data_IF_779159539704
#
_entry.id   IF_779159539704
#
_cell.length_a   1.000
_cell.length_b   1.000
_cell.length_c   1.000
_cell.angle_alpha   90.00
_cell.angle_beta   90.00
_cell.angle_gamma   90.00
#
_symmetry.space_group_name_H-M   'P 1'
#
loop_
_entity.id
_entity.type
_entity.pdbx_description
1 polymer ?
#
# COMPACT_ATOMS: atom_id res chain seq x y z
N UNK A 1 -11.76 -4.47 59.18
CA UNK A 1 -11.48 -3.89 58.10
C UNK A 1 -11.02 -1.94 57.44
N UNK A 2 -10.39 -1.99 56.79
CA UNK A 2 -9.30 -0.78 56.58
C UNK A 2 -10.56 0.49 55.89
N UNK A 3 -9.76 1.39 56.59
CA UNK A 3 -10.11 3.20 56.04
C UNK A 3 -10.04 3.22 54.57
N UNK A 4 -10.30 3.58 53.46
CA UNK A 4 -9.84 4.22 52.36
C UNK A 4 -9.88 5.38 52.39
N UNK A 5 -9.00 6.58 52.42
CA UNK A 5 -8.72 7.86 51.86
C UNK A 5 -8.83 8.23 50.80
N UNK A 6 -10.18 8.47 50.32
CA UNK A 6 -10.04 9.57 49.05
C UNK A 6 -10.35 11.10 49.45
N UNK A 7 -9.33 11.42 49.30
CA UNK A 7 -9.58 12.88 49.33
C UNK A 7 -9.75 13.54 47.49
N UNK A 8 -11.21 13.72 47.45
CA UNK A 8 -11.73 14.44 46.09
C UNK A 8 -11.77 15.95 46.16
N UNK A 9 -10.76 16.28 45.94
CA UNK A 9 -10.75 17.84 45.74
C UNK A 9 -12.11 18.07 44.18
N UNK A 10 -12.81 18.58 44.85
CA UNK A 10 -13.38 19.17 43.93
C UNK A 10 -12.90 20.63 43.19
N UNK A 11 -12.59 19.70 41.97
CA UNK A 11 -12.37 20.83 40.95
C UNK A 11 -14.22 22.08 40.56
N UNK A 12 -13.57 22.72 40.47
CA UNK A 12 -14.83 23.92 40.26
C UNK A 12 -14.54 24.03 38.97
N UNK A 13 -15.23 23.30 38.01
CA UNK A 13 -15.86 23.31 36.75
C UNK A 13 -16.52 24.38 36.19
N UNK A 14 -16.22 25.31 35.64
CA UNK A 14 -17.14 26.65 35.21
C UNK A 14 -18.13 26.05 34.47
N UNK A 15 -19.41 25.70 34.70
CA UNK A 15 -20.29 25.09 33.95
C UNK A 15 -21.46 26.64 33.51
N UNK A 16 -21.50 27.20 32.36
CA UNK A 16 -22.44 27.86 32.04
C UNK A 16 -23.91 27.97 32.13
N UNK A 17 -24.29 26.28 32.68
CA UNK A 17 -25.33 25.85 33.07
C UNK A 17 -25.60 26.20 34.80
N UNK A 18 -24.35 25.89 35.32
CA UNK A 18 -24.52 26.05 37.19
C UNK A 18 -24.44 27.62 37.21
N UNK A 19 -24.22 28.72 36.31
CA UNK A 19 -23.79 30.46 36.32
C UNK A 19 -25.52 30.40 36.15
N UNK A 20 -26.28 29.92 35.03
CA UNK A 20 -27.39 30.57 35.12
C UNK A 20 -28.75 29.95 35.74
N UNK A 21 -28.11 28.79 36.70
CA UNK A 21 -29.41 28.97 38.03
C UNK A 21 -28.80 29.15 38.94
N UNK A 22 -27.76 29.59 39.00
CA UNK A 22 -27.34 30.45 40.12
C UNK A 22 -27.64 32.08 39.64
N UNK A 23 -27.80 32.71 38.76
CA UNK A 23 -28.24 33.93 38.43
C UNK A 23 -29.58 34.04 38.37
N UNK A 24 -30.17 32.82 37.86
CA UNK A 24 -32.04 33.09 38.08
C UNK A 24 -31.74 33.03 39.43
N UNK A 25 -31.55 32.22 40.35
CA UNK A 25 -32.00 31.85 41.44
C UNK A 25 -31.81 33.18 42.77
N UNK A 26 -30.68 34.14 42.33
CA UNK A 26 -30.34 35.58 43.02
C UNK A 26 -31.03 36.64 42.51
N UNK A 27 -32.04 36.27 41.46
CA UNK A 27 -32.39 36.99 40.84
C UNK A 27 -34.19 36.94 41.34
N UNK A 28 -34.31 36.01 41.93
CA UNK A 28 -35.76 36.00 42.84
C UNK A 28 -35.41 35.76 44.06
N UNK A 29 -34.01 35.40 44.74
CA UNK A 29 -34.31 36.20 46.18
C UNK A 29 -33.83 37.69 46.59
N UNK A 30 -33.40 38.40 45.67
CA UNK A 30 -33.27 40.10 44.96
C UNK A 30 -34.62 40.82 45.12
N UNK A 31 -35.04 39.67 44.28
CA UNK A 31 -36.87 40.10 43.83
C UNK A 31 -37.93 40.45 45.00
N UNK A 32 -37.63 38.82 46.01
CA UNK A 32 -38.13 38.54 47.63
C UNK A 32 -37.88 39.65 48.61
N UNK A 33 -36.41 40.01 48.38
CA UNK A 33 -35.64 40.77 49.11
C UNK A 33 -35.96 42.29 48.70
N UNK A 34 -36.54 42.96 47.61
CA UNK A 34 -36.94 43.81 47.30
C UNK A 34 -38.29 44.22 48.01
N UNK A 35 -39.07 42.92 47.57
CA UNK A 35 -40.06 43.35 47.98
C UNK A 35 -40.76 43.14 49.45
N UNK A 36 -39.67 42.35 50.29
CA UNK A 36 -39.48 42.30 51.80
C UNK A 36 -39.48 43.70 52.66
N UNK A 37 -38.40 44.22 51.39
CA UNK A 37 -37.81 45.45 51.77
C UNK A 37 -38.46 46.65 51.71
N UNK A 38 -39.59 46.89 50.80
CA UNK A 38 -40.72 47.74 50.73
C UNK A 38 -42.13 47.86 50.91
N UNK A 39 -42.01 46.35 52.51
CA UNK A 39 -43.21 46.80 53.22
C UNK A 39 -42.43 47.16 54.47
N UNK A 40 -42.42 48.55 54.72
CA UNK A 40 -42.72 49.29 56.22
C UNK A 40 -43.15 49.54 57.18
N UNK A 41 -43.06 48.19 57.49
CA UNK A 41 -43.96 47.68 58.91
C UNK A 41 -43.24 46.90 59.38
N UNK A 42 -42.80 46.60 60.88
CA UNK A 42 -42.42 45.50 62.03
C UNK A 42 -43.17 44.26 61.91
N UNK A 43 -43.22 43.66 61.20
CA UNK A 43 -43.88 42.41 61.44
C UNK A 43 -42.73 41.68 62.31
N UNK A 44 -43.40 41.29 63.51
CA UNK A 44 -43.14 40.63 64.73
C UNK A 44 -43.61 39.17 64.13
N UNK A 45 -43.02 37.80 64.21
CA UNK A 45 -43.08 36.68 63.97
C UNK A 45 -44.34 35.97 65.03
N UNK A 46 -44.25 37.03 66.28
CA UNK A 46 -45.58 36.16 67.07
C UNK A 46 -46.95 35.85 66.45
N UNK A 47 -47.32 36.75 65.14
CA UNK A 47 -48.51 36.74 65.44
C UNK A 47 -49.47 35.84 63.62
N UNK A 48 -48.20 35.37 63.01
CA UNK A 48 -48.53 34.91 61.91
C UNK A 48 -49.31 33.38 62.47
N UNK A 49 -50.54 33.10 62.01
CA UNK A 49 -51.10 31.77 61.76
C UNK A 49 -51.55 31.52 60.49
N UNK A 50 -51.21 30.81 59.16
CA UNK A 50 -51.17 30.55 58.13
C UNK A 50 -52.97 29.65 58.02
N UNK A 51 -54.45 30.23 57.54
CA UNK A 51 -55.35 29.55 57.64
C UNK A 51 -54.82 28.92 56.24
N UNK A 52 -55.30 27.79 56.15
CA UNK A 52 -55.31 26.55 54.75
C UNK A 52 -56.19 27.09 53.79
N UNK A 53 -57.42 27.74 54.23
CA UNK A 53 -58.29 27.25 53.28
C UNK A 53 -59.20 28.45 52.13
N UNK A 54 -58.35 29.21 51.92
CA UNK A 54 -58.96 30.25 51.05
C UNK A 54 -57.92 30.37 49.92
N UNK A 55 -57.65 29.18 49.45
CA UNK A 55 -56.65 29.06 47.99
C UNK A 55 -58.23 29.10 47.01
N UNK A 56 -58.26 30.40 46.15
CA UNK A 56 -58.35 30.62 44.93
C UNK A 56 -58.33 29.40 43.46
N UNK A 57 -58.57 28.43 43.30
CA UNK A 57 -58.04 27.29 42.41
C UNK A 57 -57.99 27.48 41.37
N UNK A 58 -58.99 28.81 40.78
CA UNK A 58 -59.24 28.93 39.81
C UNK A 58 -58.11 29.99 38.81
N UNK A 59 -57.46 30.79 39.86
CA UNK A 59 -56.18 32.01 39.11
C UNK A 59 -55.27 31.04 39.01
N UNK A 60 -54.76 29.69 40.21
CA UNK A 60 -53.69 28.92 39.52
C UNK A 60 -53.90 28.24 37.96
N UNK A 61 -54.88 28.27 37.61
CA UNK A 61 -55.44 27.49 36.05
C UNK A 61 -54.98 28.18 35.39
N UNK A 62 -55.35 29.56 35.26
CA UNK A 62 -55.61 30.40 34.38
C UNK A 62 -53.26 30.84 34.22
N UNK A 63 -52.70 31.02 35.04
CA UNK A 63 -51.33 31.52 34.92
C UNK A 63 -50.45 29.81 34.64
N UNK A 64 -51.26 28.86 34.75
CA UNK A 64 -50.03 27.68 34.39
C UNK A 64 -50.49 27.49 32.95
N UNK A 65 -51.78 28.14 32.17
CA UNK A 65 -51.76 27.67 30.87
C UNK A 65 -51.08 28.40 29.82
N UNK A 66 -50.42 29.52 29.48
CA UNK A 66 -49.27 29.89 28.80
C UNK A 66 -48.28 29.51 28.93
N UNK A 67 -47.31 29.10 30.51
CA UNK A 67 -46.39 28.45 30.41
C UNK A 67 -46.33 27.22 29.98
N UNK A 68 -47.44 25.75 30.37
CA UNK A 68 -47.29 24.35 29.57
C UNK A 68 -47.03 24.58 28.20
N UNK A 69 -47.61 25.28 27.36
CA UNK A 69 -47.25 25.53 25.78
C UNK A 69 -46.00 25.99 25.74
N UNK A 70 -45.35 27.07 26.59
CA UNK A 70 -43.71 27.39 26.13
C UNK A 70 -43.21 25.66 26.58
N UNK A 71 -43.23 25.32 27.48
CA UNK A 71 -42.24 24.43 27.82
C UNK A 71 -42.50 22.73 26.63
N UNK A 72 -43.83 22.76 26.59
CA UNK A 72 -43.86 21.53 25.87
C UNK A 72 -43.65 22.02 24.47
N UNK A 73 -43.42 23.46 23.92
CA UNK A 73 -42.93 23.38 22.35
C UNK A 73 -41.78 23.62 22.42
N UNK A 74 -40.62 24.26 23.80
CA UNK A 74 -39.33 24.01 24.07
C UNK A 74 -38.55 22.59 24.13
N UNK A 75 -39.27 21.78 24.68
CA UNK A 75 -39.07 19.96 24.69
C UNK A 75 -39.18 19.96 23.26
N UNK A 76 -40.43 20.32 22.57
CA UNK A 76 -40.73 19.03 21.66
C UNK A 76 -39.22 20.03 20.55
N UNK A 77 -38.55 20.97 20.88
CA UNK A 77 -38.00 21.89 19.83
C UNK A 77 -36.30 21.00 20.28
N UNK A 78 -35.81 20.56 21.79
CA UNK A 78 -34.86 20.39 22.14
C UNK A 78 -34.98 18.95 21.50
N UNK A 79 -36.09 18.19 21.61
CA UNK A 79 -36.01 16.82 20.83
C UNK A 79 -36.08 16.54 19.82
N UNK A 80 -36.62 17.45 18.88
CA UNK A 80 -36.33 17.34 17.19
C UNK A 80 -34.39 17.59 17.19
N UNK A 81 -33.81 18.52 17.85
CA UNK A 81 -32.50 18.66 17.69
C UNK A 81 -31.67 17.54 18.16
N UNK A 82 -32.34 17.15 18.59
CA UNK A 82 -31.28 15.68 19.77
C UNK A 82 -31.48 14.80 18.41
N UNK A 83 -32.76 14.44 18.06
CA UNK A 83 -33.19 13.72 17.08
C UNK A 83 -32.25 13.70 15.62
N UNK A 84 -32.06 14.94 15.27
CA UNK A 84 -31.46 15.34 14.16
C UNK A 84 -29.73 14.87 14.50
N UNK A 85 -29.14 15.38 15.34
CA UNK A 85 -28.01 14.98 16.13
C UNK A 85 -27.71 13.60 15.97
N UNK A 86 -28.43 12.74 16.58
CA UNK A 86 -28.64 11.32 16.56
C UNK A 86 -28.50 10.85 15.04
N UNK A 87 -29.36 11.05 14.26
CA UNK A 87 -28.93 11.04 12.77
C UNK A 87 -28.15 11.61 11.94
N UNK A 88 -27.49 12.46 12.35
CA UNK A 88 -25.95 12.45 11.89
C UNK A 88 -24.73 11.81 12.43
N UNK A 89 -24.66 11.51 13.57
CA UNK A 89 -23.92 10.73 14.40
C UNK A 89 -24.12 9.20 13.90
N UNK A 90 -24.96 8.64 13.60
CA UNK A 90 -25.88 7.51 13.17
C UNK A 90 -25.25 7.30 11.25
N UNK A 91 -25.15 8.84 10.26
CA UNK A 91 -25.00 8.57 9.36
C UNK A 91 -23.09 8.79 9.14
N UNK A 92 -22.78 9.05 10.37
CA UNK A 92 -21.14 9.51 10.46
C UNK A 92 -20.79 7.62 10.96
N UNK A 93 -21.14 7.39 11.63
CA UNK A 93 -20.43 5.95 11.89
C UNK A 93 -20.77 4.73 10.53
N UNK A 94 -22.12 5.46 9.64
CA UNK A 94 -22.49 4.91 8.56
C UNK A 94 -20.61 4.60 7.66
N UNK A 95 -20.73 5.89 7.66
CA UNK A 95 -19.66 7.01 6.39
C UNK A 95 -18.47 6.03 6.93
N UNK A 96 -17.87 6.29 8.63
CA UNK A 96 -16.73 5.47 8.94
C UNK A 96 -16.50 3.92 8.80
N UNK A 97 -17.82 2.98 9.15
CA UNK A 97 -17.63 1.57 8.77
C UNK A 97 -17.78 1.10 6.91
N UNK A 98 -18.28 2.18 5.81
CA UNK A 98 -17.32 2.15 4.61
C UNK A 98 -16.50 2.15 4.51
N UNK A 99 -15.62 3.26 5.17
CA UNK A 99 -14.03 3.27 5.20
C UNK A 99 -13.26 2.00 5.43
N UNK A 100 -13.49 1.69 6.73
CA UNK A 100 -13.12 1.11 7.58
C UNK A 100 -13.05 -0.50 6.14
N UNK A 101 -14.53 -1.04 5.97
CA UNK A 101 -14.50 -1.86 4.54
C UNK A 101 -13.52 -2.00 3.53
N UNK A 102 -13.48 -0.75 3.04
CA UNK A 102 -12.85 -0.35 2.10
C UNK A 102 -11.14 -0.29 2.11
N UNK A 103 -10.83 0.11 3.32
CA UNK A 103 -9.51 0.06 3.92
C UNK A 103 -9.29 -1.53 3.81
N UNK A 104 -10.21 -2.02 4.24
CA UNK A 104 -9.71 -4.05 4.84
C UNK A 104 -9.87 -4.50 3.65
N UNK A 105 -10.05 -4.33 2.42
CA UNK A 105 -10.47 -4.99 1.17
C UNK A 105 -9.18 -4.45 0.48
N UNK A 106 -8.51 -3.26 0.85
CA UNK A 106 -7.36 -2.71 0.34
C UNK A 106 -6.40 -3.76 0.55
N UNK A 107 -6.35 -3.61 1.95
CA UNK A 107 -5.77 -4.37 2.71
C UNK A 107 -5.69 -6.26 2.40
N UNK A 108 -6.70 -6.34 2.14
CA UNK A 108 -6.64 -8.25 1.55
C UNK A 108 -6.13 -8.54 0.14
N UNK A 109 -6.39 -7.15 -0.39
CA UNK A 109 -5.15 -7.31 -1.85
C UNK A 109 -3.97 -7.39 -2.16
N UNK A 110 -3.78 -6.15 -1.10
CA UNK A 110 -2.05 -6.03 -1.28
C UNK A 110 -1.67 -7.50 -0.37
N UNK A 111 -2.25 -7.93 0.21
CA UNK A 111 -1.70 -9.85 1.04
C UNK A 111 -2.26 -10.73 0.70
N UNK A 112 -2.83 -10.71 -0.64
CA UNK A 112 -3.14 -11.78 -1.43
C UNK A 112 -1.65 -11.29 -2.77
N UNK A 113 -1.44 -10.23 -3.19
CA UNK A 113 -0.24 -9.98 -4.01
C UNK A 113 1.15 -10.60 -3.60
N UNK A 114 1.00 -9.86 -2.10
CA UNK A 114 2.52 -10.29 -1.43
C UNK A 114 2.54 -11.76 -1.45
N UNK A 115 1.37 -12.51 -1.01
CA UNK A 115 1.41 -13.90 -1.08
C UNK A 115 2.33 -14.65 -2.57
N UNK A 116 1.34 -14.25 -3.49
CA UNK A 116 1.78 -14.73 -4.65
C UNK A 116 2.99 -14.23 -5.11
N UNK A 117 3.40 -13.05 -4.90
CA UNK A 117 5.03 -12.60 -4.93
C UNK A 117 6.04 -13.73 -4.54
N UNK A 118 5.30 -13.72 -3.07
CA UNK A 118 6.34 -15.09 -2.96
C UNK A 118 6.44 -16.64 -2.76
N UNK A 119 5.27 -16.49 -3.35
CA UNK A 119 5.30 -18.05 -3.80
C UNK A 119 5.85 -18.19 -5.27
N UNK A 120 5.54 -17.19 -5.77
CA UNK A 120 6.50 -17.06 -7.48
C UNK A 120 8.04 -16.26 -7.49
N UNK A 121 8.63 -16.29 -6.52
CA UNK A 121 9.99 -16.07 -5.99
C UNK A 121 10.82 -17.55 -5.55
N UNK A 122 9.44 -18.27 -4.48
CA UNK A 122 10.02 -19.70 -4.67
C UNK A 122 10.01 -20.75 -5.47
N UNK A 123 9.08 -19.99 -6.38
CA UNK A 123 9.04 -21.28 -7.77
C UNK A 123 10.31 -21.25 -8.51
N UNK A 124 10.68 -19.97 -8.70
CA UNK A 124 11.66 -19.65 -9.52
C UNK A 124 12.88 -19.82 -8.68
N UNK A 125 13.04 -19.97 -7.39
CA UNK A 125 14.16 -20.78 -6.43
C UNK A 125 13.85 -22.15 -6.58
N UNK A 126 13.03 -23.07 -6.50
CA UNK A 126 13.23 -24.44 -6.73
C UNK A 126 13.51 -24.81 -8.40
N UNK A 127 12.95 -23.92 -9.19
CA UNK A 127 13.33 -24.16 -10.79
C UNK A 127 14.85 -23.57 -11.40
N UNK A 128 15.57 -22.88 -10.11
CA UNK A 128 17.10 -22.94 -10.39
C UNK A 128 18.00 -24.05 -9.87
N UNK A 129 17.01 -24.88 -8.89
CA UNK A 129 17.78 -26.51 -8.49
C UNK A 129 18.20 -25.63 -7.02
N UNK A 130 18.00 -24.52 -6.61
CA UNK A 130 18.17 -24.10 -5.03
C UNK A 130 17.36 -25.11 -4.56
N UNK A 131 17.83 -24.83 -3.30
CA UNK A 131 17.30 -25.68 -2.14
C UNK A 131 17.85 -25.72 -0.46
N UNK A 132 16.61 -25.09 0.48
CA UNK A 132 16.61 -24.59 1.86
C UNK A 132 15.30 -23.46 2.12
N UNK A 133 15.45 -23.70 3.51
CA UNK A 133 14.57 -22.75 4.21
C UNK A 133 14.92 -21.18 4.01
N UNK A 134 14.71 -20.22 3.22
CA UNK A 134 15.62 -18.78 3.70
C UNK A 134 14.66 -18.30 3.19
N UNK A 135 14.22 -16.92 3.68
CA UNK A 135 13.46 -15.89 3.11
C UNK A 135 13.46 -15.37 2.07
N UNK A 136 12.17 -14.67 1.13
CA UNK A 136 12.04 -14.70 -0.04
C UNK A 136 13.26 -13.64 -0.21
N UNK A 137 13.72 -12.46 0.38
CA UNK A 137 15.10 -11.64 -0.12
C UNK A 137 16.01 -12.45 -0.11
N UNK A 138 16.26 -13.16 0.75
CA UNK A 138 17.81 -14.10 0.32
C UNK A 138 17.60 -15.09 -0.98
N UNK A 139 16.03 -16.45 -0.95
CA UNK A 139 15.94 -16.85 -2.58
C UNK A 139 16.36 -15.89 -3.50
N UNK A 140 15.62 -14.64 -3.45
CA UNK A 140 15.79 -14.01 -4.78
C UNK A 140 17.37 -13.43 -4.94
N UNK A 141 18.34 -13.03 -4.06
CA UNK A 141 19.96 -12.55 -4.20
C UNK A 141 20.50 -14.47 -4.91
N UNK A 142 19.55 -15.73 -4.11
CA UNK A 142 20.77 -16.70 -4.72
C UNK A 142 20.31 -16.92 -5.99
N UNK A 143 19.19 -16.91 -6.45
CA UNK A 143 18.61 -16.66 -7.63
C UNK A 143 19.47 -15.93 -8.62
N UNK A 144 19.77 -14.63 -8.38
CA UNK A 144 20.73 -13.30 -9.66
C UNK A 144 22.12 -14.19 -9.16
N UNK A 145 22.50 -14.92 -8.28
CA UNK A 145 24.05 -14.89 -8.00
C UNK A 145 23.90 -16.49 -8.88
N UNK A 146 22.46 -16.95 -8.99
CA UNK A 146 23.28 -18.96 -9.61
C UNK A 146 22.76 -17.96 -11.00
N UNK A 147 21.98 -17.39 -11.89
CA UNK A 147 21.98 -16.91 -13.24
C UNK A 147 23.70 -16.30 -13.87
N UNK A 148 23.91 -15.41 -13.14
CA UNK A 148 25.16 -14.92 -12.97
C UNK A 148 26.16 -15.69 -13.39
N UNK A 149 26.53 -16.50 -12.63
CA UNK A 149 27.34 -17.74 -12.65
C UNK A 149 27.10 -18.40 -13.74
N UNK A 150 25.81 -19.06 -14.07
CA UNK A 150 25.67 -19.70 -15.35
C UNK A 150 26.07 -19.03 -16.36
N UNK A 151 25.32 -17.64 -16.63
CA UNK A 151 25.79 -16.72 -17.67
C UNK A 151 27.23 -16.44 -18.06
N UNK A 152 27.99 -16.43 -16.76
CA UNK A 152 29.16 -16.42 -17.11
C UNK A 152 29.92 -17.73 -17.38
N UNK A 153 29.80 -18.67 -17.47
CA UNK A 153 29.97 -20.18 -17.71
C UNK A 153 29.65 -20.15 -19.22
N UNK A 154 28.45 -19.85 -19.89
CA UNK A 154 28.23 -19.85 -21.03
C UNK A 154 28.81 -18.81 -22.18
N UNK A 155 28.96 -17.76 -21.60
CA UNK A 155 30.26 -17.15 -22.25
C UNK A 155 31.34 -17.79 -22.33
N UNK A 156 31.60 -18.30 -21.14
CA UNK A 156 33.37 -18.66 -21.75
C UNK A 156 33.01 -20.15 -22.34
N UNK A 157 32.47 -20.82 -22.71
CA UNK A 157 32.44 -21.59 -23.18
C UNK A 157 31.80 -21.37 -24.74
N UNK A 158 31.40 -20.55 -25.34
CA UNK A 158 31.09 -19.65 -26.31
C UNK A 158 32.35 -19.25 -26.72
N UNK A 159 33.34 -18.40 -26.28
CA UNK A 159 34.61 -17.46 -26.11
C UNK A 159 35.40 -18.90 -26.58
N UNK A 160 35.26 -20.10 -25.97
CA UNK A 160 36.66 -21.05 -26.49
C UNK A 160 35.79 -22.08 -27.58
N UNK A 161 34.59 -21.91 -27.78
CA UNK A 161 34.10 -22.47 -29.39
C UNK A 161 34.41 -21.11 -30.59
N UNK A 162 34.60 -20.01 -30.07
CA UNK A 162 34.57 -19.27 -31.09
C UNK A 162 36.12 -19.07 -31.67
N UNK A 163 37.12 -19.33 -30.48
CA UNK A 163 38.50 -19.71 -30.63
C UNK A 163 38.84 -21.20 -31.55
N UNK A 164 38.17 -22.10 -31.19
CA UNK A 164 38.05 -23.40 -32.04
C UNK A 164 37.97 -23.16 -33.26
N UNK A 165 37.04 -22.11 -33.82
CA UNK A 165 36.19 -22.30 -35.08
C UNK A 165 37.48 -20.91 -35.94
N UNK A 166 37.69 -20.03 -35.17
CA UNK A 166 39.09 -19.16 -35.81
C UNK A 166 40.34 -20.13 -36.09
N UNK A 167 40.30 -20.96 -35.13
CA UNK A 167 41.96 -22.40 -35.59
C UNK A 167 41.44 -23.12 -36.78
N UNK A 168 40.13 -23.55 -37.05
CA UNK A 168 39.87 -24.49 -38.40
C UNK A 168 39.73 -23.54 -39.42
N UNK A 169 39.39 -22.47 -39.37
CA UNK A 169 39.39 -21.52 -40.39
C UNK A 169 40.60 -21.06 -40.61
N UNK A 170 41.69 -21.27 -40.13
CA UNK A 170 42.68 -21.15 -40.34
C UNK A 170 43.11 -22.30 -41.49
N UNK A 171 43.14 -23.44 -40.20
CA UNK A 171 43.46 -24.51 -41.22
C UNK A 171 42.79 -25.24 -42.45
N UNK A 172 41.49 -24.37 -43.00
CA UNK A 172 40.96 -24.70 -43.48
C UNK A 172 41.95 -23.50 -45.37
N UNK A 173 42.06 -22.68 -44.34
CA UNK A 173 42.82 -21.43 -45.26
C UNK A 173 43.97 -21.88 -45.41
N UNK A 174 44.88 -22.77 -45.03
CA UNK A 174 45.96 -23.47 -45.03
C UNK A 174 45.86 -24.53 -45.98
N UNK A 175 44.66 -25.14 -45.78
CA UNK A 175 44.20 -26.44 -47.18
C UNK A 175 44.47 -25.53 -48.79
N UNK A 176 43.68 -24.63 -48.31
CA UNK A 176 42.85 -24.00 -49.91
C UNK A 176 44.65 -23.52 -50.47
N UNK A 177 45.12 -23.13 -49.46
CA UNK A 177 46.59 -21.92 -50.14
C UNK A 177 47.44 -23.88 -51.00
N UNK A 178 47.28 -25.12 -49.74
CA UNK A 178 47.84 -26.29 -50.22
C UNK A 178 47.83 -26.81 -52.22
N UNK A 179 45.67 -26.70 -51.67
CA UNK A 179 45.74 -27.64 -53.05
C UNK A 179 45.67 -25.94 -54.29
N UNK A 180 45.68 -25.24 -54.24
CA UNK A 180 46.34 -23.90 -55.22
C UNK A 180 47.19 -23.74 -55.21
N UNK A 181 48.88 -24.45 -55.06
CA UNK A 181 49.62 -24.64 -55.12
C UNK A 181 50.03 -26.08 -55.85
N UNK A 182 49.28 -27.19 -55.47
CA UNK A 182 49.09 -28.35 -56.17
C UNK A 182 48.31 -28.51 -57.39
N UNK A 183 47.55 -27.45 -57.66
CA UNK A 183 47.13 -27.11 -58.77
C UNK A 183 47.91 -26.66 -60.08
N UNK A 184 49.13 -25.49 -59.65
CA UNK A 184 50.06 -24.79 -60.29
C UNK A 184 50.93 -25.86 -60.28
N UNK A 185 51.66 -26.70 -59.68
CA UNK A 185 52.33 -27.76 -60.05
C UNK A 185 51.85 -28.52 -60.90
N UNK A 186 50.73 -29.05 -60.26
CA UNK A 186 50.31 -30.40 -61.92
C UNK A 186 50.00 -29.61 -63.40
N UNK A 187 49.94 -28.30 -63.32
CA UNK A 187 49.59 -27.27 -64.26
C UNK A 187 51.04 -27.50 -65.32
N UNK A 188 52.56 -26.94 -63.95
CA UNK A 188 53.36 -26.90 -65.04
C UNK A 188 54.01 -28.26 -65.34
N UNK A 189 53.78 -29.40 -64.40
CA UNK A 189 54.00 -30.96 -64.83
C UNK A 189 53.62 -30.85 -66.09
N UNK A 190 52.20 -30.95 -66.50
CA UNK A 190 51.59 -30.97 -67.88
C UNK A 190 52.05 -30.52 -69.00
N UNK A 191 52.61 -28.82 -68.83
CA UNK A 191 53.39 -28.22 -70.03
C UNK A 191 54.49 -29.33 -70.48
N UNK A 192 55.14 -29.21 -69.47
CA UNK A 192 56.72 -29.57 -69.36
C UNK A 192 56.37 -31.47 -70.38
N UNK A 193 55.30 -32.02 -69.66
CA UNK A 193 55.04 -33.47 -70.48
C UNK A 193 54.60 -33.34 -71.70
N UNK A 194 53.86 -32.27 -72.58
CA UNK A 194 53.40 -31.64 -73.64
C UNK A 194 54.29 -31.74 -74.29
N UNK A 195 55.59 -30.33 -74.09
CA UNK A 195 56.89 -30.26 -74.40
C UNK A 195 57.64 -31.64 -74.78
N UNK A 196 57.83 -32.66 -73.65
CA UNK A 196 58.58 -33.68 -74.15
C UNK A 196 57.92 -34.36 -75.05
N UNK A 197 56.42 -34.73 -74.82
CA UNK A 197 56.12 -35.29 -75.61
C UNK A 197 56.18 -35.09 -77.50
N UNK A 198 56.08 -33.57 -77.47
CA UNK A 198 56.23 -33.08 -78.94
C UNK A 198 57.58 -33.42 -79.25
N UNK A 199 58.46 -33.48 -78.26
CA UNK A 199 59.77 -33.36 -78.65
C UNK A 199 60.44 -34.76 -79.25
N UNK A 200 60.11 -35.76 -78.55
CA UNK A 200 60.24 -37.21 -79.00
C UNK A 200 59.20 -37.80 -79.94
N UNK A 201 57.93 -36.99 -80.30
CA UNK A 201 57.31 -37.17 -82.20
C UNK A 201 58.06 -36.68 -82.74
N UNK A 202 59.05 -35.71 -82.87
CA UNK A 202 59.69 -34.74 -83.55
C UNK A 202 60.74 -35.58 -84.10
N UNK A 203 61.55 -36.23 -82.98
CA UNK A 203 62.77 -37.30 -82.89
C UNK A 203 62.40 -38.17 -83.88
N UNK A 204 61.47 -38.98 -83.31
CA UNK A 204 60.73 -40.39 -83.93
C UNK A 204 60.32 -40.14 -85.28
N UNK A 205 60.10 -38.93 -86.13
CA UNK A 205 59.38 -38.92 -87.48
C UNK A 205 61.06 -38.64 -87.85
N UNK A 206 61.87 -38.28 -87.81
CA UNK A 206 62.86 -37.52 -87.94
C UNK A 206 64.08 -39.28 -88.45
N UNK A 207 63.60 -39.93 -87.49
CA UNK A 207 64.18 -41.60 -87.08
C UNK A 207 63.47 -42.34 -88.59
N UNK A 208 62.31 -41.61 -88.28
CA UNK A 208 61.72 -43.01 -89.68
C UNK A 208 62.44 -42.06 -91.07
N UNK A 209 62.44 -40.81 -90.82
CA UNK A 209 62.82 -40.51 -92.38
C UNK A 209 64.37 -40.78 -92.92
N UNK A 210 65.32 -41.07 -91.85
CA UNK A 210 66.32 -41.24 -92.31
C UNK A 210 67.06 -43.48 -92.37
N UNK A 211 65.51 -44.05 -91.71
CA UNK A 211 65.89 -45.35 -92.36
C UNK A 211 65.06 -45.66 -93.40
N UNK A 212 64.05 -45.05 -93.91
CA UNK A 212 64.02 -45.20 -95.68
C UNK A 212 65.16 -44.73 -96.74
#
# INVERSE_FOLDING_TARGET
>A
MVRGSENVTCTNADSPYVDRVIKYRKQEFYQLKSEAAQRNGSISCKSYKPNPCDGDDNRVYEVARPEKNIFDNYSKRIMRQLQSELFREQNYIGLLQQQIAAAQQKYDKLNRGNSDLVNYINDEYLGAGLSGKSDPITQLNDIFEHYERENARWRNEIKAEERRNEDKLKEITTVENDIDDLENQKNQLLEELNECNRTLIVLQAIREMNTE
#
